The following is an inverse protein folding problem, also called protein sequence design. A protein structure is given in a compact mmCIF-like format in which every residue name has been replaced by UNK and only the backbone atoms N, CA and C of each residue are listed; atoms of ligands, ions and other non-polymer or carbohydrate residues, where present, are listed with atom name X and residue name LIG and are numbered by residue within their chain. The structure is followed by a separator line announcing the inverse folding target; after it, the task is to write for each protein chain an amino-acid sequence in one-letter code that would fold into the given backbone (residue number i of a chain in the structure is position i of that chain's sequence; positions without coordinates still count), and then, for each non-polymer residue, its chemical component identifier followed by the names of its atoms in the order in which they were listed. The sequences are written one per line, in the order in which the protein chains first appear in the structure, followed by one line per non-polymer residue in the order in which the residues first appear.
data_IF_054609342035
#
_entry.id   IF_054609342035
#
_cell.length_a   1.000
_cell.length_b   1.000
_cell.length_c   1.000
_cell.angle_alpha   90.00
_cell.angle_beta   90.00
_cell.angle_gamma   90.00
#
_symmetry.space_group_name_H-M   'P 1'
#
loop_
_entity.id
_entity.type
_entity.pdbx_description
1 polymer ?
#
# COMPACT_ATOMS: atom_id res chain seq x y z
N UNK A 1 16.08 11.59 9.04
CA UNK A 1 15.03 11.79 8.67
C UNK A 1 14.51 12.16 9.78
N UNK A 2 14.02 10.91 10.70
CA UNK A 2 13.13 10.90 11.57
C UNK A 2 13.49 12.19 13.00
N UNK A 3 14.35 12.58 13.28
CA UNK A 3 14.88 13.24 14.61
C UNK A 3 14.28 14.81 13.93
N UNK A 4 14.34 15.32 12.23
CA UNK A 4 14.35 16.73 11.87
C UNK A 4 12.89 16.77 11.29
N UNK A 5 11.81 15.52 11.31
CA UNK A 5 10.49 15.60 10.72
C UNK A 5 9.78 16.36 11.14
N UNK A 6 9.05 16.69 12.49
CA UNK A 6 8.46 17.04 13.01
C UNK A 6 8.71 18.60 12.62
N UNK A 7 9.87 19.50 12.30
CA UNK A 7 10.47 20.57 11.95
C UNK A 7 10.11 20.83 10.59
N UNK A 8 10.34 19.59 9.60
CA UNK A 8 10.92 19.44 7.76
C UNK A 8 8.80 19.81 8.15
N UNK A 9 8.34 19.20 9.06
CA UNK A 9 6.60 19.66 8.50
C UNK A 9 6.30 21.19 8.75
N UNK A 10 6.23 21.75 9.63
CA UNK A 10 6.21 22.94 10.13
C UNK A 10 6.81 23.83 8.73
N UNK A 11 8.14 23.52 8.49
CA UNK A 11 8.69 24.33 7.08
C UNK A 11 8.01 24.33 6.29
N UNK A 12 7.70 22.78 5.73
CA UNK A 12 6.50 22.83 4.37
C UNK A 12 5.45 23.16 4.88
N UNK A 13 4.47 23.17 5.86
CA UNK A 13 3.01 24.34 6.34
C UNK A 13 3.41 25.49 5.85
N UNK A 14 4.49 26.24 6.15
CA UNK A 14 4.75 27.89 6.49
C UNK A 14 5.33 28.12 4.67
N UNK A 15 5.64 26.94 4.06
CA UNK A 15 5.96 27.39 2.42
C UNK A 15 4.71 27.38 1.55
N UNK A 16 3.93 26.30 2.17
CA UNK A 16 2.68 26.30 1.13
C UNK A 16 1.54 27.20 1.79
N UNK A 17 1.91 27.99 2.54
CA UNK A 17 0.83 28.98 3.51
C UNK A 17 1.24 30.33 3.06
N UNK A 18 3.08 30.65 2.33
CA UNK A 18 3.28 31.70 2.56
C UNK A 18 4.29 31.84 1.16
N UNK A 19 4.17 31.10 0.67
CA UNK A 19 5.38 30.44 -0.30
C UNK A 19 6.68 30.41 -0.17
N UNK A 20 7.81 30.74 -0.77
CA UNK A 20 9.42 30.20 -0.60
C UNK A 20 9.29 31.63 -0.50
N UNK A 21 10.32 31.72 0.58
CA UNK A 21 11.21 32.44 1.04
C UNK A 21 12.07 33.11 0.10
N UNK A 22 11.79 35.01 -0.22
CA UNK A 22 13.38 35.54 -0.76
C UNK A 22 14.06 35.86 -0.29
N UNK A 23 15.36 35.18 -0.63
CA UNK A 23 16.85 36.21 -0.46
C UNK A 23 17.19 37.35 -0.31
N UNK A 24 16.77 38.05 0.59
CA UNK A 24 17.46 39.52 0.70
C UNK A 24 18.29 40.19 1.25
N UNK A 25 19.13 38.85 2.18
CA UNK A 25 20.15 39.30 3.14
C UNK A 25 21.83 38.50 2.44
N UNK A 26 22.39 39.38 1.93
CA UNK A 26 23.52 38.45 1.29
C UNK A 26 24.60 37.73 2.39
N UNK A 27 24.65 38.25 3.85
CA UNK A 27 25.40 37.64 4.84
C UNK A 27 24.45 36.11 5.00
N UNK A 28 25.57 35.52 5.08
CA UNK A 28 25.46 33.74 5.50
C UNK A 28 24.57 32.98 3.68
N UNK A 29 25.16 33.38 2.55
CA UNK A 29 24.56 32.35 1.82
C UNK A 29 25.74 31.49 1.44
N UNK A 30 24.12 30.48 1.57
CA UNK A 30 24.75 28.42 1.32
C UNK A 30 24.03 28.47 0.06
N UNK A 31 25.31 27.76 -0.62
CA UNK A 31 25.32 27.42 -1.84
C UNK A 31 25.26 25.52 -1.94
N UNK A 32 23.89 25.26 -2.40
CA UNK A 32 23.91 23.79 -2.91
C UNK A 32 23.82 23.30 -4.12
N UNK A 33 24.06 22.24 -4.51
CA UNK A 33 23.89 21.96 -6.12
C UNK A 33 22.25 21.31 -5.89
N UNK A 34 21.31 21.83 -6.52
CA UNK A 34 20.02 21.24 -7.11
C UNK A 34 20.25 21.00 -8.44
N UNK A 35 19.08 19.63 -8.62
CA UNK A 35 18.69 19.31 -9.65
C UNK A 35 17.28 19.28 -9.80
N UNK A 36 16.79 20.00 -11.05
CA UNK A 36 15.49 19.97 -11.60
C UNK A 36 15.04 19.68 -13.03
N UNK A 37 14.05 20.03 -13.05
CA UNK A 37 13.18 19.47 -14.56
C UNK A 37 14.04 20.95 -15.12
N UNK A 38 14.78 22.04 -15.29
CA UNK A 38 15.74 23.01 -15.61
C UNK A 38 16.75 22.72 -16.01
N UNK A 39 17.82 21.82 -14.89
CA UNK A 39 19.35 21.48 -15.20
C UNK A 39 19.55 20.98 -13.51
N UNK A 40 21.13 21.40 -13.89
CA UNK A 40 21.95 21.66 -12.63
C UNK A 40 21.74 23.19 -12.44
N UNK A 41 21.81 23.73 -11.20
CA UNK A 41 21.88 24.79 -10.99
C UNK A 41 22.78 24.94 -9.43
N UNK A 42 23.57 25.76 -8.96
CA UNK A 42 23.90 25.98 -7.66
C UNK A 42 23.18 26.79 -7.28
N UNK A 43 22.40 26.39 -6.35
CA UNK A 43 21.13 28.15 -5.89
C UNK A 43 21.94 28.08 -4.38
N UNK A 44 21.73 29.85 -4.28
CA UNK A 44 21.57 30.01 -2.99
C UNK A 44 20.78 30.12 -1.97
N UNK A 45 21.00 29.67 -0.82
CA UNK A 45 20.05 30.00 0.33
C UNK A 45 20.32 30.95 1.64
N UNK A 46 19.61 31.38 2.47
CA UNK A 46 19.50 32.03 3.39
C UNK A 46 19.38 31.44 4.38
N UNK A 47 20.23 31.25 5.61
CA UNK A 47 19.54 30.37 6.58
C UNK A 47 19.00 31.66 7.60
N UNK A 48 17.81 31.19 7.82
CA UNK A 48 16.71 32.27 8.92
C UNK A 48 17.43 31.74 10.38
N UNK A 49 17.13 32.85 11.09
CA UNK A 49 17.32 32.41 12.80
C UNK A 49 16.75 31.81 13.50
N UNK A 50 15.37 31.24 13.21
CA UNK A 50 14.94 30.15 13.32
C UNK A 50 15.24 28.27 12.57
N UNK A 51 15.92 28.88 11.67
CA UNK A 51 16.48 27.10 11.00
C UNK A 51 17.19 26.36 11.86
N UNK A 52 17.02 25.20 12.51
CA UNK A 52 17.90 24.51 13.52
C UNK A 52 19.07 24.09 12.24
N UNK A 53 18.45 23.46 11.08
CA UNK A 53 19.37 22.47 10.30
C UNK A 53 18.99 22.86 8.79
N UNK A 54 19.84 22.42 8.15
CA UNK A 54 20.07 23.06 6.24
C UNK A 54 18.74 22.24 5.34
N UNK A 55 18.10 21.19 5.96
CA UNK A 55 16.89 20.60 5.62
C UNK A 55 15.89 21.66 5.64
N UNK A 56 15.61 22.00 6.80
CA UNK A 56 14.61 23.03 7.73
C UNK A 56 14.22 23.81 6.45
N UNK A 57 15.70 24.75 6.06
CA UNK A 57 16.22 26.26 5.69
C UNK A 57 15.78 25.88 4.15
N UNK A 58 15.99 24.42 3.73
CA UNK A 58 15.90 23.93 2.32
C UNK A 58 14.08 23.85 1.86
N UNK A 59 13.61 23.35 3.13
CA UNK A 59 11.99 23.17 2.70
C UNK A 59 11.45 24.49 2.43
N UNK A 60 11.81 25.40 3.37
CA UNK A 60 11.40 26.68 3.70
C UNK A 60 11.55 27.36 1.93
N UNK A 61 12.24 27.24 1.40
CA UNK A 61 12.81 27.90 -0.28
C UNK A 61 12.15 26.80 -1.32
N UNK A 62 11.47 25.50 -1.02
CA UNK A 62 10.41 25.11 -1.45
C UNK A 62 11.62 23.88 -2.14
N UNK A 63 12.88 23.30 -1.72
CA UNK A 63 13.48 21.94 -1.52
C UNK A 63 13.73 21.06 -0.63
N UNK A 64 14.41 20.15 -1.12
CA UNK A 64 14.69 18.85 -0.10
C UNK A 64 16.14 18.08 -0.24
N UNK A 65 16.82 18.39 0.83
CA UNK A 65 18.29 17.71 0.54
C UNK A 65 18.32 16.45 0.44
N UNK A 66 19.08 15.98 -0.59
CA UNK A 66 19.93 14.31 -0.54
C UNK A 66 19.90 13.60 0.47
N UNK A 67 19.74 13.85 1.74
CA UNK A 67 20.45 13.20 2.44
C UNK A 67 19.87 14.41 3.99
N UNK A 68 19.80 13.65 5.43
CA UNK A 68 19.25 13.94 6.24
C UNK A 68 20.47 15.04 6.80
N UNK A 69 21.56 14.82 7.28
CA UNK A 69 22.73 15.68 7.87
C UNK A 69 23.42 16.39 6.97
N UNK A 70 24.43 15.31 5.92
CA UNK A 70 24.95 16.56 5.22
C UNK A 70 24.81 16.71 3.66
N UNK A 71 23.81 18.02 3.57
CA UNK A 71 23.53 18.30 2.22
C UNK A 71 24.54 18.78 1.20
N UNK A 72 24.91 18.07 0.24
CA UNK A 72 25.06 18.19 -0.87
C UNK A 72 24.50 18.20 -2.02
N UNK A 73 23.68 17.93 -2.42
CA UNK A 73 22.16 18.33 -3.15
C UNK A 73 21.02 17.81 -2.87
N UNK A 74 19.99 19.18 -3.51
CA UNK A 74 18.80 19.64 -3.48
C UNK A 74 17.91 19.04 -4.37
N UNK A 75 16.64 18.46 -4.42
CA UNK A 75 15.63 18.21 -5.35
C UNK A 75 14.96 19.25 -4.98
N UNK A 76 14.05 20.29 -5.79
CA UNK A 76 12.39 20.84 -5.91
C UNK A 76 11.53 20.17 -5.16
N UNK A 77 10.88 20.88 -4.80
CA UNK A 77 9.58 20.04 -4.19
C UNK A 77 8.60 19.61 -5.27
N UNK A 78 8.48 20.93 -5.79
CA UNK A 78 7.99 20.85 -7.25
C UNK A 78 8.29 19.54 -7.74
N UNK A 79 9.60 18.92 -8.26
CA UNK A 79 9.75 18.00 -9.34
C UNK A 79 9.15 17.04 -8.43
N UNK A 80 9.06 16.31 -7.27
CA UNK A 80 8.50 15.12 -6.29
C UNK A 80 7.58 15.66 -6.25
N UNK A 81 6.56 16.52 -6.44
CA UNK A 81 5.09 16.37 -6.60
C UNK A 81 4.47 16.10 -7.99
N UNK A 82 5.37 16.64 -9.20
CA UNK A 82 4.99 16.25 -10.89
C UNK A 82 5.08 14.63 -10.28
N UNK A 83 6.59 14.45 -9.98
CA UNK A 83 7.03 12.72 -10.27
C UNK A 83 5.48 11.95 -9.23
N UNK A 84 4.52 12.67 -8.04
CA UNK A 84 3.91 11.90 -7.39
C UNK A 84 2.78 11.61 -8.58
N UNK A 85 2.05 12.50 -9.50
CA UNK A 85 1.53 13.02 -10.13
C UNK A 85 1.53 11.58 -11.30
N UNK A 86 2.81 11.81 -11.64
CA UNK A 86 3.31 10.76 -12.89
C UNK A 86 3.05 9.86 -12.35
N UNK A 87 3.80 9.36 -11.50
CA UNK A 87 3.86 7.61 -11.03
C UNK A 87 2.33 7.00 -10.83
N UNK A 88 1.19 8.15 -10.58
CA UNK A 88 -0.26 7.78 -9.76
C UNK A 88 -1.05 7.00 -11.25
N UNK A 89 -0.32 8.06 -12.39
CA UNK A 89 -0.73 7.21 -13.84
C UNK A 89 -0.31 6.53 -14.16
N UNK A 90 1.18 6.65 -14.05
CA UNK A 90 2.22 5.59 -14.64
C UNK A 90 2.97 4.82 -13.66
N UNK A 91 2.79 3.91 -13.34
CA UNK A 91 3.30 3.52 -12.02
C UNK A 91 5.01 2.53 -12.64
N UNK A 92 4.70 2.34 -14.31
CA UNK A 92 6.12 1.82 -14.75
C UNK A 92 7.05 3.16 -14.65
N UNK A 93 7.25 4.05 -14.27
CA UNK A 93 7.91 5.23 -14.64
C UNK A 93 8.52 5.45 -13.28
N UNK A 94 9.64 4.60 -12.79
CA UNK A 94 10.60 4.40 -11.73
C UNK A 94 11.68 5.37 -11.28
N UNK A 95 12.03 5.59 -10.06
CA UNK A 95 12.78 6.75 -9.84
C UNK A 95 13.86 6.71 -10.56
N UNK A 96 14.53 5.20 -10.79
CA UNK A 96 15.33 5.13 -11.99
C UNK A 96 15.30 5.87 -13.07
N UNK A 97 14.31 5.50 -13.49
CA UNK A 97 13.66 6.05 -15.05
C UNK A 97 13.65 7.79 -14.88
N UNK A 98 13.64 8.30 -13.96
CA UNK A 98 13.13 10.46 -13.54
C UNK A 98 14.86 10.47 -13.28
N UNK A 99 15.83 9.75 -12.86
CA UNK A 99 16.81 9.52 -12.76
C UNK A 99 17.56 9.93 -14.07
N UNK A 100 17.50 8.91 -15.05
CA UNK A 100 17.87 9.10 -16.64
C UNK A 100 17.24 10.41 -17.56
N UNK A 101 15.95 10.71 -17.11
CA UNK A 101 15.48 11.61 -17.59
C UNK A 101 15.99 13.42 -17.15
N UNK A 102 16.30 13.04 -15.87
CA UNK A 102 16.85 14.25 -15.06
C UNK A 102 18.25 14.53 -15.67
N UNK A 103 19.19 13.44 -15.73
CA UNK A 103 20.67 13.36 -16.36
C UNK A 103 20.61 13.76 -17.49
N UNK A 104 19.53 13.33 -18.42
CA UNK A 104 19.63 13.56 -19.47
C UNK A 104 19.17 15.14 -20.50
N UNK A 105 18.24 15.43 -19.66
CA UNK A 105 17.73 17.12 -19.59
C UNK A 105 19.04 17.99 -19.11
N UNK A 106 19.64 17.67 -17.74
CA UNK A 106 20.63 18.08 -17.61
C UNK A 106 22.21 18.57 -18.81
N UNK A 107 21.90 17.69 -19.46
CA UNK A 107 22.94 17.01 -20.69
C UNK A 107 23.96 16.17 -19.90
N UNK A 108 24.34 16.16 -18.59
CA UNK A 108 25.04 15.23 -17.92
C UNK A 108 25.64 13.85 -18.20
N UNK A 109 26.88 13.22 -17.77
CA UNK A 109 27.15 11.69 -17.62
C UNK A 109 26.13 11.13 -16.50
N UNK A 110 26.24 9.74 -16.84
CA UNK A 110 25.66 8.94 -15.55
C UNK A 110 26.11 8.91 -14.33
N UNK A 111 24.83 9.59 -13.70
CA UNK A 111 25.46 9.76 -12.36
C UNK A 111 24.57 8.62 -11.48
N UNK A 112 25.45 7.24 -10.86
CA UNK A 112 24.93 6.00 -10.23
C UNK A 112 24.05 6.52 -9.28
N UNK A 113 24.56 7.32 -8.13
CA UNK A 113 24.25 7.79 -6.99
C UNK A 113 22.97 8.28 -7.29
N UNK A 114 21.97 8.78 -8.14
CA UNK A 114 21.20 10.33 -8.26
C UNK A 114 19.71 9.35 -8.07
N UNK A 115 19.52 7.83 -8.91
CA UNK A 115 18.21 7.10 -8.42
C UNK A 115 18.66 7.23 -7.18
N UNK A 116 19.47 6.66 -6.04
CA UNK A 116 19.18 6.33 -4.27
C UNK A 116 19.28 8.02 -3.93
N UNK A 117 19.47 8.93 -4.49
CA UNK A 117 19.57 10.30 -3.83
C UNK A 117 17.79 10.63 -4.01
N UNK A 118 17.28 10.95 -4.97
CA UNK A 118 15.60 10.72 -5.32
C UNK A 118 14.98 9.84 -4.74
N UNK A 119 15.18 8.36 -4.16
CA UNK A 119 14.86 7.72 -3.53
C UNK A 119 14.67 8.19 -2.49
N UNK A 120 15.68 8.70 -1.76
CA UNK A 120 15.76 8.97 -0.21
C UNK A 120 15.44 10.31 -0.27
N UNK A 121 15.13 11.38 -1.17
CA UNK A 121 14.49 12.54 -0.70
C UNK A 121 12.64 12.40 -1.00
N UNK A 122 12.36 11.15 -2.16
CA UNK A 122 11.16 11.29 -2.43
C UNK A 122 10.60 10.67 -1.23
N UNK A 123 11.05 9.55 0.04
CA UNK A 123 10.63 8.83 0.77
C UNK A 123 10.50 9.96 2.06
N UNK A 124 11.90 10.75 2.41
CA UNK A 124 11.11 11.89 3.37
C UNK A 124 9.67 13.26 2.53
N UNK A 125 10.27 13.13 1.43
CA UNK A 125 8.58 13.54 0.87
C UNK A 125 7.87 13.30 1.08
N UNK A 126 7.73 11.84 0.92
CA UNK A 126 6.24 10.85 1.29
C UNK A 126 6.01 11.52 2.78
N UNK A 127 6.82 10.69 3.43
CA UNK A 127 6.34 10.98 5.57
C UNK A 127 6.03 12.58 5.32
N UNK A 128 6.36 13.14 5.13
CA UNK A 128 5.60 15.15 4.96
C UNK A 128 4.38 14.95 4.86
N UNK A 129 4.57 14.41 3.53
CA UNK A 129 2.86 14.44 2.83
C UNK A 129 1.30 13.55 4.28
N UNK A 130 2.85 12.13 4.28
CA UNK A 130 1.54 11.60 4.96
C UNK A 130 1.10 12.21 6.29
N UNK A 131 2.34 12.78 7.06
CA UNK A 131 2.10 13.03 8.27
C UNK A 131 1.31 14.71 8.35
N UNK A 132 1.28 15.41 7.41
CA UNK A 132 0.62 16.73 6.97
C UNK A 132 -1.07 15.83 7.27
N UNK A 133 -1.25 15.31 6.12
CA UNK A 133 -2.30 14.39 6.05
C UNK A 133 -2.94 13.97 7.19
N UNK A 134 -2.45 13.17 8.63
CA UNK A 134 -2.72 12.93 9.40
C UNK A 134 -2.51 13.94 10.23
N UNK A 135 -2.11 14.65 10.44
CA UNK A 135 -2.83 16.68 11.36
C UNK A 135 -3.83 16.82 10.35
N UNK A 136 -4.03 17.10 9.35
CA UNK A 136 -5.36 17.09 9.20
C UNK A 136 -6.94 16.71 9.40
N UNK A 137 -6.28 15.25 9.28
CA UNK A 137 -7.45 13.93 9.61
C UNK A 137 -7.49 14.53 11.05
N UNK A 138 -6.90 14.57 11.68
CA UNK A 138 -6.83 14.93 13.20
C UNK A 138 -7.34 15.97 13.60
N UNK A 139 -7.13 17.32 13.18
CA UNK A 139 -7.79 18.47 13.18
C UNK A 139 -9.33 18.32 12.50
N UNK A 140 -9.48 17.43 11.61
CA UNK A 140 -11.12 17.39 11.20
C UNK A 140 -12.00 16.20 12.24
N UNK A 141 -11.00 15.61 13.48
CA UNK A 141 -11.93 14.78 14.42
C UNK A 141 -12.13 13.54 13.92
N UNK A 142 -11.27 13.04 12.77
CA UNK A 142 -10.98 11.90 11.56
C UNK A 142 -9.77 11.17 12.43
N UNK A 143 -10.16 10.29 14.10
CA UNK A 143 -9.49 9.59 13.98
C UNK A 143 -9.26 8.13 13.27
N UNK A 144 -8.38 6.85 13.40
CA UNK A 144 -7.91 5.80 12.81
C UNK A 144 -9.64 4.68 12.61
N UNK A 145 -10.60 5.34 13.73
CA UNK A 145 -11.65 5.29 13.99
C UNK A 145 -12.93 5.16 12.86
N UNK A 146 -12.54 6.41 13.12
CA UNK A 146 -13.33 7.19 11.51
C UNK A 146 -13.35 6.75 10.30
N UNK A 147 -12.42 6.28 10.32
CA UNK A 147 -11.81 5.72 8.83
C UNK A 147 -12.75 4.19 8.78
N UNK A 148 -12.61 3.78 9.47
CA UNK A 148 -13.36 2.21 9.56
C UNK A 148 -14.91 2.12 9.11
N UNK A 149 -15.14 3.53 9.96
CA UNK A 149 -16.58 3.75 9.98
C UNK A 149 -17.13 4.33 8.67
N UNK A 150 -16.18 4.86 7.86
CA UNK A 150 -16.84 5.96 7.06
C UNK A 150 -16.10 5.85 5.43
N UNK A 151 -14.92 4.55 5.80
CA UNK A 151 -14.39 4.18 3.60
C UNK A 151 -15.11 4.58 2.72
N UNK A 152 -16.47 3.76 3.37
CA UNK A 152 -17.31 3.86 1.95
C UNK A 152 -18.70 4.48 2.50
N UNK A 153 -19.29 5.85 2.31
CA UNK A 153 -20.60 6.43 3.12
C UNK A 153 -21.61 5.25 2.48
N UNK A 154 -21.77 5.00 1.50
CA UNK A 154 -23.19 4.19 0.88
C UNK A 154 -23.27 3.02 1.95
N UNK A 155 -22.04 2.44 2.46
CA UNK A 155 -22.15 1.12 3.10
C UNK A 155 -22.20 1.30 4.74
N UNK A 156 -21.13 1.76 5.32
CA UNK A 156 -20.45 2.08 6.61
C UNK A 156 -21.52 3.00 7.31
N UNK A 157 -22.08 3.93 6.66
CA UNK A 157 -22.55 5.07 7.20
C UNK A 157 -23.58 5.13 7.74
N UNK A 158 -24.25 4.48 8.99
CA UNK A 158 -25.50 3.85 9.23
C UNK A 158 -26.61 5.27 9.35
N UNK A 159 -27.33 5.29 9.14
CA UNK A 159 -28.66 6.89 9.13
C UNK A 159 -29.14 6.77 10.32
N UNK A 160 -29.87 7.29 11.29
CA UNK A 160 -30.75 7.19 12.37
C UNK A 160 -32.23 6.01 12.02
N UNK A 161 -33.00 6.10 10.96
CA UNK A 161 -33.72 5.79 10.85
C UNK A 161 -33.71 4.63 9.79
N UNK A 162 -32.48 3.83 9.58
CA UNK A 162 -32.46 3.02 8.17
C UNK A 162 -32.70 1.51 9.11
N UNK A 163 -33.50 1.02 8.26
CA UNK A 163 -34.06 -0.88 8.75
C UNK A 163 -32.92 -1.53 8.41
N UNK A 164 -32.84 -2.57 9.47
CA UNK A 164 -31.41 -3.18 9.60
C UNK A 164 -31.43 -4.05 8.30
N UNK A 165 -30.80 -4.31 7.93
CA UNK A 165 -30.66 -5.35 6.38
C UNK A 165 -29.96 -6.42 7.24
N UNK A 166 -30.45 -7.91 6.77
CA UNK A 166 -29.79 -9.12 7.05
C UNK A 166 -28.13 -8.87 6.54
N UNK A 167 -27.66 -8.47 5.52
CA UNK A 167 -26.72 -8.36 4.94
C UNK A 167 -26.30 -6.68 4.91
N UNK A 168 -25.85 -6.30 5.76
CA UNK A 168 -25.66 -4.91 5.86
C UNK A 168 -24.26 -4.36 4.99
N UNK A 169 -23.72 -5.82 4.53
CA UNK A 169 -21.86 -5.22 3.85
C UNK A 169 -21.86 -6.47 2.24
N UNK A 170 -21.67 -5.68 1.22
CA UNK A 170 -21.31 -6.94 -0.23
C UNK A 170 -19.57 -6.09 -0.72
N UNK A 171 -18.73 -7.19 0.10
CA UNK A 171 -17.20 -6.66 -0.29
C UNK A 171 -16.50 -7.97 -1.30
N UNK A 172 -16.06 -8.22 -1.88
CA UNK A 172 -15.21 -8.93 -3.15
C UNK A 172 -13.37 -8.48 -2.16
N UNK A 173 -13.42 -10.05 -1.89
CA UNK A 173 -11.75 -9.75 -1.49
C UNK A 173 -11.23 -10.81 -2.84
N UNK A 174 -9.50 -10.52 -2.76
CA UNK A 174 -8.85 -10.99 -3.83
C UNK A 174 -7.29 -10.82 -3.70
N UNK A 175 -6.66 -11.88 -4.19
CA UNK A 175 -5.33 -12.24 -3.95
C UNK A 175 -4.61 -11.82 -4.95
N UNK A 176 -3.65 -11.02 -4.73
CA UNK A 176 -2.48 -11.13 -6.03
C UNK A 176 -1.25 -11.81 -5.63
N UNK A 177 -1.24 -12.36 -6.43
CA UNK A 177 0.27 -13.19 -6.35
C UNK A 177 1.19 -12.79 -7.27
N UNK A 178 1.41 -11.75 -7.86
CA UNK A 178 2.90 -11.27 -8.41
C UNK A 178 3.65 -10.31 -7.35
N UNK A 179 3.45 -10.00 -6.58
CA UNK A 179 4.21 -9.44 -5.72
C UNK A 179 4.86 -10.24 -4.47
N UNK A 180 6.67 -10.24 -4.94
CA UNK A 180 6.78 -11.43 -4.24
C UNK A 180 8.38 -10.94 -3.67
N UNK A 181 8.03 -10.84 -2.25
CA UNK A 181 9.82 -10.87 -1.32
C UNK A 181 10.33 -11.73 -0.68
N UNK A 182 11.87 -12.43 -1.90
CA UNK A 182 12.10 -13.35 -1.59
C UNK A 182 12.90 -13.43 0.15
N UNK A 183 12.47 -14.19 1.03
CA UNK A 183 13.26 -14.40 2.37
C UNK A 183 14.64 -14.41 2.03
N UNK A 184 15.01 -13.70 3.71
CA UNK A 184 16.37 -13.54 3.91
C UNK A 184 17.04 -14.70 3.79
N UNK A 185 16.76 -15.74 4.22
CA UNK A 185 17.53 -16.76 4.36
C UNK A 185 17.69 -17.83 3.24
N UNK A 186 17.31 -17.16 1.80
CA UNK A 186 17.85 -17.37 0.56
C UNK A 186 18.43 -16.69 -0.19
N UNK A 187 19.16 -15.31 0.29
CA UNK A 187 19.79 -14.59 -0.11
C UNK A 187 20.87 -14.51 0.40
N UNK A 188 21.78 -14.20 -0.24
CA UNK A 188 23.50 -14.11 -0.32
C UNK A 188 23.81 -13.06 -0.10
N UNK A 189 24.63 -12.41 0.81
CA UNK A 189 25.12 -10.61 1.31
C UNK A 189 24.34 -10.42 2.96
N UNK A 190 24.82 -9.27 3.04
CA UNK A 190 24.42 -8.88 4.40
C UNK A 190 22.76 -8.03 4.58
N UNK A 191 21.95 -8.65 4.97
CA UNK A 191 20.10 -8.87 5.28
C UNK A 191 20.17 -7.46 5.47
N UNK A 192 19.24 -6.77 4.26
CA UNK A 192 18.48 -5.39 4.25
C UNK A 192 17.26 -4.92 5.07
N UNK A 193 17.18 -5.15 6.44
CA UNK A 193 15.88 -4.63 7.44
C UNK A 193 15.25 -3.73 6.76
N UNK A 194 14.14 -4.41 6.28
CA UNK A 194 12.82 -3.20 5.77
C UNK A 194 12.56 -2.11 7.14
N UNK A 195 12.80 -1.20 7.14
CA UNK A 195 12.26 -0.48 8.36
C UNK A 195 11.01 0.49 8.45
N UNK A 196 10.32 0.45 7.15
CA UNK A 196 8.97 0.50 6.76
C UNK A 196 8.55 0.07 7.41
N UNK A 197 7.33 0.67 8.43
CA UNK A 197 6.26 0.84 8.89
C UNK A 197 4.99 1.10 8.42
N UNK A 198 3.72 0.25 7.66
CA UNK A 198 2.82 1.03 7.23
C UNK A 198 1.79 1.49 8.60
N UNK A 199 1.25 2.92 8.40
CA UNK A 199 1.00 3.30 10.03
C UNK A 199 -0.95 3.41 9.57
N UNK A 200 -0.89 2.81 8.30
CA UNK A 200 -2.33 3.22 7.37
C UNK A 200 -3.48 2.22 8.23
N UNK A 201 -4.79 2.81 8.43
CA UNK A 201 -5.60 1.72 9.43
C UNK A 201 -6.26 0.78 8.18
N UNK A 202 -5.82 1.00 7.01
CA UNK A 202 -6.50 -0.13 6.29
C UNK A 202 -5.32 -1.40 6.38
N UNK A 203 -4.53 -1.33 6.91
CA UNK A 203 -3.38 -2.15 6.65
C UNK A 203 -3.46 -3.27 7.47
N UNK A 204 -3.79 -4.51 7.90
CA UNK A 204 -3.85 -5.27 8.73
C UNK A 204 -2.58 -6.08 9.39
N UNK A 205 -1.90 -5.73 10.44
CA UNK A 205 -0.57 -5.96 10.56
C UNK A 205 -0.65 -7.67 11.02
N UNK A 206 1.05 -8.08 10.75
CA UNK A 206 1.07 -9.54 11.00
C UNK A 206 0.10 -10.51 12.22
N UNK A 207 0.12 -9.66 13.22
CA UNK A 207 -0.27 -10.43 14.56
C UNK A 207 -1.87 -9.92 14.82
N UNK A 208 -2.46 -9.09 13.91
CA UNK A 208 -3.55 -9.02 13.61
C UNK A 208 -4.77 -10.17 12.80
N UNK A 209 -3.35 -10.59 11.87
CA UNK A 209 -4.15 -11.82 10.88
C UNK A 209 -3.94 -13.02 11.81
N UNK A 210 -2.34 -13.16 12.71
CA UNK A 210 -1.65 -14.55 12.84
C UNK A 210 -2.64 -15.11 14.07
N UNK A 211 -3.50 -14.14 14.59
CA UNK A 211 -4.49 -14.80 15.56
C UNK A 211 -5.75 -15.85 15.01
N UNK A 212 -6.07 -15.93 13.81
CA UNK A 212 -7.15 -16.71 12.72
C UNK A 212 -5.81 -18.03 12.09
N UNK A 213 -4.84 -18.03 12.68
CA UNK A 213 -3.70 -18.85 11.83
C UNK A 213 -4.42 -20.31 11.53
N UNK A 214 -5.02 -20.75 12.59
CA UNK A 214 -5.26 -22.42 13.35
C UNK A 214 -6.75 -22.28 12.92
N UNK A 215 -7.36 -20.98 12.67
CA UNK A 215 -9.19 -21.49 12.79
C UNK A 215 -9.46 -22.57 11.80
N UNK A 216 -9.09 -22.65 10.67
CA UNK A 216 -9.65 -23.34 9.39
C UNK A 216 -8.95 -24.75 9.91
N UNK A 217 -8.19 -25.19 10.57
CA UNK A 217 -7.64 -26.36 10.47
C UNK A 217 -8.28 -27.02 11.91
N UNK A 218 -8.78 -26.38 12.63
CA UNK A 218 -9.29 -26.58 14.25
C UNK A 218 -11.04 -26.96 13.08
N UNK A 219 -11.64 -25.76 12.48
CA UNK A 219 -12.91 -25.94 12.02
C UNK A 219 -12.97 -27.07 11.09
N UNK A 220 -12.25 -27.56 9.87
CA UNK A 220 -12.03 -28.88 9.46
C UNK A 220 -11.84 -30.12 10.28
N UNK A 221 -10.98 -30.16 11.63
CA UNK A 221 -11.07 -31.62 12.55
C UNK A 221 -12.79 -31.26 13.46
N UNK A 222 -13.26 -30.43 13.52
CA UNK A 222 -14.57 -30.40 13.78
C UNK A 222 -15.66 -30.78 12.53
N UNK A 223 -15.37 -30.33 11.67
CA UNK A 223 -16.21 -30.90 10.55
C UNK A 223 -16.01 -32.39 10.29
N UNK A 224 -14.81 -32.79 10.09
CA UNK A 224 -14.15 -34.19 10.73
C UNK A 224 -15.02 -35.66 11.31
N UNK A 225 -14.98 -35.05 12.93
CA UNK A 225 -15.74 -35.28 13.69
C UNK A 225 -17.35 -35.89 13.77
N UNK A 226 -17.56 -35.11 13.57
CA UNK A 226 -19.32 -34.62 13.00
C UNK A 226 -19.85 -35.87 12.44
N UNK A 227 -18.52 -35.96 11.25
CA UNK A 227 -19.58 -37.10 10.07
C UNK A 227 -18.93 -38.61 10.69
N UNK A 228 -18.06 -38.56 11.77
CA UNK A 228 -18.10 -39.83 12.05
C UNK A 228 -19.00 -40.53 12.97
N UNK A 229 -19.69 -39.59 13.29
CA UNK A 229 -21.40 -40.22 14.20
C UNK A 229 -22.28 -40.54 13.17
N UNK A 230 -22.31 -41.64 13.33
CA UNK A 230 -24.08 -42.71 12.41
C UNK A 230 -25.16 -42.23 12.63
N UNK A 231 -25.36 -41.44 13.25
CA UNK A 231 -27.04 -41.29 14.11
C UNK A 231 -27.33 -39.68 13.90
N UNK A 232 -26.17 -39.16 13.65
CA UNK A 232 -27.39 -37.74 13.37
C UNK A 232 -28.17 -37.48 12.00
N UNK A 233 -29.23 -37.81 11.90
CA UNK A 233 -30.57 -36.86 11.15
C UNK A 233 -30.75 -35.89 12.12
N UNK A 234 -30.51 -34.79 11.77
CA UNK A 234 -31.02 -33.54 11.43
C UNK A 234 -30.50 -32.21 11.12
N UNK A 235 -31.03 -31.61 10.21
CA UNK A 235 -31.66 -30.18 9.33
C UNK A 235 -30.46 -28.96 10.06
N UNK A 236 -29.40 -29.02 8.85
CA UNK A 236 -28.87 -28.00 8.75
C UNK A 236 -28.52 -27.81 6.90
N UNK A 237 -29.65 -27.82 6.04
CA UNK A 237 -29.76 -27.31 4.32
C UNK A 237 -29.18 -25.42 5.13
N UNK A 238 -28.50 -25.75 3.89
CA UNK A 238 -27.48 -24.40 3.70
C UNK A 238 -28.26 -23.86 2.53
N UNK A 239 -29.42 -22.97 2.85
CA UNK A 239 -30.29 -21.96 2.04
C UNK A 239 -30.48 -22.76 0.22
N UNK A 240 -31.64 -23.20 0.77
CA UNK A 240 -32.14 -23.77 -0.76
C UNK A 240 -32.60 -22.64 -1.24
N UNK A 241 -32.38 -21.50 -1.75
CA UNK A 241 -32.73 -20.30 -2.13
C UNK A 241 -31.83 -19.30 -3.16
N UNK A 242 -30.66 -20.43 -3.30
CA UNK A 242 -30.21 -20.06 -4.67
C UNK A 242 -30.67 -20.71 -6.12
N UNK A 243 -31.50 -19.96 -6.78
CA UNK A 243 -32.19 -20.29 -8.10
C UNK A 243 -31.19 -21.41 -9.19
N UNK A 244 -29.70 -21.25 -9.07
CA UNK A 244 -29.37 -22.16 -10.20
C UNK A 244 -28.79 -23.40 -9.21
N UNK A 245 -28.99 -23.61 -7.89
CA UNK A 245 -29.00 -24.96 -7.61
C UNK A 245 -30.04 -25.75 -7.46
N UNK A 246 -31.26 -25.35 -8.16
CA UNK A 246 -32.72 -26.57 -8.01
C UNK A 246 -32.02 -27.51 -8.81
N UNK A 247 -30.86 -28.54 -8.91
CA UNK A 247 -30.61 -29.54 -9.60
C UNK A 247 -31.66 -30.53 -9.75
N UNK A 248 -33.01 -30.31 -8.44
CA UNK A 248 -34.09 -31.29 -7.69
C UNK A 248 -35.22 -30.88 -8.97
N UNK A 249 -35.21 -30.33 -10.06
CA UNK A 249 -36.73 -30.22 -11.10
C UNK A 249 -36.13 -30.52 -12.30
N UNK A 250 -34.69 -30.98 -12.92
CA UNK A 250 -34.47 -31.76 -14.08
C UNK A 250 -34.86 -33.00 -13.89
N UNK A 251 -35.37 -33.26 -15.49
CA UNK A 251 -35.56 -35.23 -15.61
C UNK A 251 -34.99 -35.90 -15.37
N UNK A 252 -34.38 -37.21 -14.64
CA UNK A 252 -33.07 -37.86 -14.43
C UNK A 252 -32.17 -37.83 -15.43
N UNK A 253 -32.32 -37.52 -16.80
CA UNK A 253 -31.46 -37.45 -18.20
C UNK A 253 -30.76 -36.31 -17.58
N UNK A 254 -31.50 -35.40 -17.77
CA UNK A 254 -31.01 -33.88 -17.93
C UNK A 254 -30.16 -33.37 -16.66
N UNK A 255 -30.46 -33.75 -15.18
CA UNK A 255 -29.89 -34.02 -14.27
C UNK A 255 -28.44 -34.27 -14.19
N UNK A 256 -28.15 -35.98 -14.93
CA UNK A 256 -26.88 -36.26 -15.33
C UNK A 256 -25.76 -35.88 -16.25
N UNK A 257 -26.81 -35.40 -17.03
CA UNK A 257 -25.66 -34.28 -18.30
C UNK A 257 -25.50 -33.08 -17.59
N UNK A 258 -26.15 -32.54 -16.57
CA UNK A 258 -25.83 -30.99 -15.82
C UNK A 258 -24.45 -31.47 -14.79
N UNK A 259 -24.95 -32.74 -14.12
CA UNK A 259 -23.86 -32.69 -13.62
C UNK A 259 -22.53 -33.13 -13.86
N UNK A 260 -22.31 -34.18 -15.15
CA UNK A 260 -21.28 -34.29 -15.98
C UNK A 260 -21.18 -33.01 -16.73
N UNK A 261 -21.57 -31.77 -16.84
CA UNK A 261 -21.31 -30.88 -17.63
C UNK A 261 -20.31 -29.74 -15.69
N UNK A 262 -20.73 -29.80 -15.03
CA UNK A 262 -20.42 -29.67 -14.04
C UNK A 262 -19.19 -29.66 -13.27
N UNK A 263 -19.17 -31.37 -13.49
CA UNK A 263 -17.54 -32.68 -13.05
C UNK A 263 -16.84 -31.95 -14.73
N UNK A 264 -17.00 -31.76 -15.50
CA UNK A 264 -16.32 -31.62 -16.47
C UNK A 264 -15.73 -30.11 -16.54
N UNK A 265 -16.63 -29.53 -16.14
CA UNK A 265 -16.11 -27.33 -15.37
C UNK A 265 -15.28 -27.64 -14.44
N UNK A 266 -15.79 -28.76 -13.71
CA UNK A 266 -14.52 -28.14 -12.20
C UNK A 266 -13.69 -29.60 -12.56
N UNK A 267 -13.04 -30.14 -12.97
CA UNK A 267 -12.30 -31.08 -13.93
C UNK A 267 -11.10 -30.52 -14.63
N UNK A 268 -12.04 -29.42 -15.67
CA UNK A 268 -11.05 -27.97 -16.21
C UNK A 268 -10.78 -27.08 -15.80
N UNK A 269 -11.70 -26.58 -14.73
CA UNK A 269 -11.35 -25.42 -13.83
C UNK A 269 -9.93 -25.99 -12.48
N UNK A 270 -10.07 -26.95 -12.11
CA UNK A 270 -9.31 -28.07 -11.60
C UNK A 270 -7.66 -28.28 -12.53
N UNK A 271 -7.95 -28.66 -13.63
CA UNK A 271 -7.12 -28.87 -14.81
C UNK A 271 -6.52 -27.53 -15.24
N UNK A 272 -6.94 -26.50 -15.13
CA UNK A 272 -6.77 -24.78 -15.69
C UNK A 272 -6.34 -24.39 -14.29
N UNK A 273 -6.58 -24.96 -13.13
CA UNK A 273 -6.40 -24.46 -11.78
C UNK A 273 -4.59 -24.00 -11.82
N UNK A 274 -4.12 -22.45 -11.52
CA UNK A 274 -2.99 -21.87 -11.86
C UNK A 274 -1.97 -22.83 -11.20
N UNK A 275 -0.71 -22.84 -11.66
CA UNK A 275 0.44 -22.98 -10.60
C UNK A 275 0.47 -23.00 -9.29
N UNK A 276 -0.90 -23.39 -8.57
CA UNK A 276 -0.70 -22.64 -6.74
C UNK A 276 -0.53 -24.23 -6.63
N UNK A 277 -0.83 -25.46 -7.01
CA UNK A 277 -0.16 -26.93 -6.85
C UNK A 277 1.20 -26.82 -6.97
N UNK A 278 2.17 -25.97 -7.52
CA UNK A 278 3.47 -26.43 -7.08
C UNK A 278 3.47 -25.25 -6.10
N UNK A 279 3.94 -26.07 -4.65
CA UNK A 279 4.50 -25.76 -3.62
C UNK A 279 5.19 -24.23 -3.94
N UNK A 280 4.45 -23.42 -2.95
CA UNK A 280 4.95 -21.74 -3.68
C UNK A 280 6.08 -22.03 -2.57
N UNK A 281 7.61 -21.66 -3.42
CA UNK A 281 8.72 -21.76 -3.23
C UNK A 281 8.86 -21.32 -2.00
N UNK A 282 9.37 -22.12 -0.92
CA UNK A 282 9.77 -21.68 0.36
C UNK A 282 10.37 -20.69 0.31
N UNK A 283 11.24 -20.28 -0.52
CA UNK A 283 11.91 -19.15 -0.83
C UNK A 283 11.26 -17.66 -0.41
N UNK A 284 10.01 -18.01 -0.92
CA UNK A 284 9.13 -16.48 -0.43
C UNK A 284 8.87 -16.29 0.68
N UNK A 285 9.14 -14.98 1.80
CA UNK A 285 8.67 -14.64 3.06
C UNK A 285 7.01 -13.89 2.79
N UNK A 286 6.75 -13.34 1.81
CA UNK A 286 5.65 -12.98 1.10
C UNK A 286 5.38 -12.93 0.06
N UNK A 287 4.54 -13.98 -0.19
CA UNK A 287 3.92 -14.37 -1.75
C UNK A 287 2.81 -13.44 -2.69
N UNK A 288 2.24 -12.03 -2.01
CA UNK A 288 1.00 -11.58 -2.42
C UNK A 288 0.97 -10.65 -1.51
N UNK A 289 0.00 -9.54 -1.89
CA UNK A 289 -1.35 -9.11 -1.16
C UNK A 289 -2.96 -9.43 -1.09
N UNK A 290 -3.02 -9.62 0.01
CA UNK A 290 -4.85 -9.82 0.22
C UNK A 290 -5.24 -8.18 0.07
N UNK A 291 -6.09 -8.25 -1.23
CA UNK A 291 -6.83 -6.86 -1.07
C UNK A 291 -8.49 -6.86 -1.01
N UNK A 292 -9.04 -6.43 0.26
CA UNK A 292 -10.67 -6.19 0.08
C UNK A 292 -11.14 -4.85 -0.33
N UNK A 293 -11.83 -5.17 -1.31
CA UNK A 293 -12.90 -3.36 -1.91
C UNK A 293 -14.63 -3.75 -1.40
N UNK A 294 -14.92 -2.63 -1.44
CA UNK A 294 -16.56 -2.66 -1.48
C UNK A 294 -16.71 -2.70 -2.83
N UNK A 295 -18.56 -3.25 -3.27
CA UNK A 295 -19.18 -3.01 -4.49
C UNK A 295 -18.78 -1.45 -5.25
N UNK A 296 -18.38 -0.21 -4.26
CA UNK A 296 -18.11 0.89 -4.67
C UNK A 296 -16.71 1.02 -5.01
N UNK A 297 -16.01 0.09 -4.74
CA UNK A 297 -14.46 0.21 -5.52
C UNK A 297 -13.50 0.70 -4.05
N UNK A 298 -13.78 1.34 -2.82
CA UNK A 298 -13.28 1.33 -1.89
C UNK A 298 -12.46 0.15 -1.13
N UNK A 299 -11.29 0.14 -1.29
CA UNK A 299 -10.02 -0.37 -0.38
C UNK A 299 -10.52 -0.51 1.19
N UNK A 300 -11.32 -1.57 1.68
CA UNK A 300 -11.69 -1.86 3.08
C UNK A 300 -9.91 -1.70 3.69
N UNK A 301 -9.49 -3.07 3.81
CA UNK A 301 -8.49 -3.38 4.04
C UNK A 301 -7.56 -3.95 3.49
N UNK A 302 -6.34 -4.55 3.76
CA UNK A 302 -5.03 -4.92 2.61
C UNK A 302 -4.64 -5.83 3.90
N UNK A 303 -3.36 -6.80 3.31
CA UNK A 303 -2.75 -7.19 4.22
C UNK A 303 -1.83 -7.84 3.39
N UNK A 304 -0.48 -8.32 4.13
CA UNK A 304 0.55 -9.48 3.25
C UNK A 304 0.03 -10.42 3.72
N UNK A 305 0.45 -11.48 2.02
CA UNK A 305 0.63 -12.90 2.22
C UNK A 305 1.59 -13.15 2.71
N UNK A 306 1.82 -13.82 4.15
CA UNK A 306 2.60 -14.33 4.44
C UNK A 306 3.23 -15.81 4.18
N UNK A 307 4.15 -16.54 3.87
CA UNK A 307 4.75 -17.66 4.22
C UNK A 307 3.38 -19.12 3.37
N UNK A 308 2.49 -18.10 2.56
CA UNK A 308 0.70 -18.86 2.03
C UNK A 308 1.87 -20.10 0.91
N UNK A 309 2.39 -21.17 1.54
CA UNK A 309 2.37 -22.03 0.99
C UNK A 309 0.72 -22.74 1.33
N UNK A 310 0.00 -23.11 0.37
CA UNK A 310 -1.16 -23.39 0.85
C UNK A 310 -1.70 -24.33 1.87
N UNK A 311 -2.94 -23.35 3.14
CA UNK A 311 -3.30 -24.22 4.04
C UNK A 311 -3.88 -25.20 3.45
#
# INVERSE_FOLDING_TARGET
WQEQMPRLIEAYLALKRNGPVDSTDERDMWHIEVIGLEGITTHPFVHSDNDSRTNEMLVRHGYIGASPEKVLLAFPIALLEVYRQIHRVCPRYSLGTLSRTLTNLAHLGIRHRLAEQLSTVYDAYLEIMWRVDVSVQCAMGREASWYMQNVCAPFLYKTRNETPLKFSWLGCMDRNNSLKLVDSTFRTGTIRLDSHSTVSSRWLSPEQVDIFKDEVAEAQKVSSKINDDPDSYDDLQPNGDVAWLNVNKLSGAEADELAKCLDTCVEWWKAAGPEARKKMFALFAISGIFLTVCRHGHVVVMCDMIRSSEL
#
